data_IF_460424654544
#
_entry.id   IF_460424654544
#
_cell.length_a   1.000
_cell.length_b   1.000
_cell.length_c   1.000
_cell.angle_alpha   90.00
_cell.angle_beta   90.00
_cell.angle_gamma   90.00
#
_symmetry.space_group_name_H-M   'P 1'
#
loop_
_entity.id
_entity.type
_entity.pdbx_description
1 polymer ?
#
# COMPACT_ATOMS: atom_id res chain seq x y z
N UNK A 1 8.58 17.76 42.72
CA UNK A 1 8.33 17.33 41.45
C UNK A 1 7.95 16.57 40.29
N UNK A 2 6.85 16.91 40.23
CA UNK A 2 5.94 15.98 39.00
C UNK A 2 6.64 16.02 37.41
N UNK A 3 7.40 15.17 37.08
CA UNK A 3 8.02 15.44 35.76
C UNK A 3 6.69 15.51 35.00
N UNK A 4 7.09 16.57 34.10
CA UNK A 4 5.57 16.80 32.95
C UNK A 4 6.22 14.94 32.10
N UNK A 5 4.81 14.47 31.55
CA UNK A 5 3.90 13.66 30.93
C UNK A 5 4.59 14.12 29.93
N UNK A 6 5.49 13.47 29.16
CA UNK A 6 6.19 14.07 27.84
C UNK A 6 4.91 13.85 26.78
N UNK A 7 4.41 12.62 26.52
CA UNK A 7 3.58 12.23 26.11
C UNK A 7 2.00 13.16 26.10
N UNK A 8 1.74 14.30 26.81
CA UNK A 8 0.51 14.85 27.03
C UNK A 8 1.13 16.16 26.39
N UNK A 9 2.14 16.72 25.52
CA UNK A 9 2.23 17.50 25.00
C UNK A 9 1.70 17.58 23.46
N UNK A 10 0.89 18.56 22.83
CA UNK A 10 0.43 18.67 22.03
C UNK A 10 1.96 19.03 20.45
N UNK A 11 2.68 19.23 21.12
CA UNK A 11 4.38 19.63 20.58
C UNK A 11 4.75 17.99 20.19
N UNK A 12 4.62 17.05 21.18
CA UNK A 12 5.03 15.72 20.95
C UNK A 12 4.50 15.02 19.37
N UNK A 13 3.15 14.98 19.23
CA UNK A 13 2.31 14.20 18.24
C UNK A 13 3.01 14.89 16.73
N UNK A 14 3.52 16.74 16.74
CA UNK A 14 3.62 17.46 15.82
C UNK A 14 5.20 16.41 15.69
N UNK A 15 6.15 16.54 16.51
CA UNK A 15 7.22 15.94 16.34
C UNK A 15 7.34 14.80 15.80
N UNK A 16 6.70 13.45 15.74
CA UNK A 16 6.49 12.47 15.88
C UNK A 16 5.84 12.32 14.40
N UNK A 17 5.21 13.16 13.98
CA UNK A 17 4.58 13.25 12.65
C UNK A 17 5.77 13.66 11.73
N UNK A 18 6.54 14.79 11.93
CA UNK A 18 7.47 14.88 11.21
C UNK A 18 8.80 14.28 11.19
N UNK A 19 8.87 13.38 12.33
CA UNK A 19 9.83 12.26 12.51
C UNK A 19 9.05 10.95 11.38
N UNK A 20 8.19 10.87 11.07
CA UNK A 20 7.52 9.65 10.41
C UNK A 20 7.79 9.92 8.95
N UNK A 21 7.31 10.99 8.37
CA UNK A 21 7.45 11.69 6.86
C UNK A 21 8.85 12.11 6.65
N UNK A 22 9.94 12.31 7.65
CA UNK A 22 10.98 12.53 7.36
C UNK A 22 12.13 10.74 7.11
N UNK A 23 11.38 9.83 7.82
CA UNK A 23 11.93 8.42 7.76
C UNK A 23 11.78 7.62 6.20
N UNK A 24 12.94 7.55 5.77
CA UNK A 24 12.92 6.05 4.63
C UNK A 24 11.31 4.90 5.06
N UNK A 25 10.86 4.87 3.45
CA UNK A 25 9.61 3.88 3.25
C UNK A 25 10.15 2.69 4.12
N UNK A 26 11.40 1.77 3.80
CA UNK A 26 11.44 0.66 4.20
C UNK A 26 11.70 1.01 5.77
N UNK A 27 12.65 2.00 6.77
CA UNK A 27 12.53 1.64 8.05
C UNK A 27 10.47 1.80 8.34
N UNK A 28 9.75 2.39 7.29
CA UNK A 28 8.39 2.85 8.22
C UNK A 28 7.63 1.22 8.06
N UNK A 29 8.20 0.64 7.18
CA UNK A 29 7.87 -0.71 6.53
C UNK A 29 8.20 -1.72 7.67
N UNK A 30 9.34 -1.72 7.87
CA UNK A 30 9.72 -2.36 9.48
C UNK A 30 9.30 -3.12 9.71
N UNK A 31 9.74 -4.46 10.18
CA UNK A 31 8.61 -4.85 11.35
C UNK A 31 7.10 -4.95 10.72
N UNK A 32 6.71 -4.14 9.73
CA UNK A 32 5.34 -5.13 9.64
C UNK A 32 5.14 -6.39 8.47
N UNK A 33 4.17 -6.98 8.88
CA UNK A 33 3.54 -8.10 8.33
C UNK A 33 3.07 -7.92 6.92
N UNK A 34 2.94 -8.72 5.43
CA UNK A 34 2.54 -8.24 4.32
C UNK A 34 0.66 -7.87 4.26
N UNK A 35 0.25 -7.98 5.60
CA UNK A 35 -1.28 -8.07 5.98
C UNK A 35 -1.48 -6.68 6.10
N UNK A 36 -0.09 -6.08 7.18
CA UNK A 36 -0.19 -5.03 8.09
C UNK A 36 -0.05 -3.81 6.67
N UNK A 37 1.09 -4.54 5.67
CA UNK A 37 1.02 -3.09 5.04
C UNK A 37 0.24 -2.74 3.61
N UNK A 38 -0.73 -3.89 3.43
CA UNK A 38 -1.96 -4.05 2.88
C UNK A 38 -3.00 -3.54 3.53
N UNK A 39 -3.25 -3.50 4.79
CA UNK A 39 -4.02 -2.69 5.22
C UNK A 39 -4.61 -1.24 4.75
N UNK A 40 -5.92 -1.40 4.51
CA UNK A 40 -6.64 -0.01 4.05
C UNK A 40 -6.37 -0.28 2.75
N UNK A 41 -5.99 -0.96 1.91
CA UNK A 41 -6.05 -1.51 0.59
C UNK A 41 -7.78 -2.18 0.19
N UNK A 42 -7.89 -1.43 -1.11
CA UNK A 42 -9.39 -2.55 -1.63
C UNK A 42 -8.80 -3.35 -2.20
N UNK A 43 -9.59 -4.77 -2.58
CA UNK A 43 -9.10 -5.64 -2.88
C UNK A 43 -8.62 -5.30 -4.32
N UNK A 44 -9.43 -4.56 -5.44
CA UNK A 44 -8.74 -3.95 -6.31
C UNK A 44 -7.43 -3.11 -6.85
N UNK A 45 -7.59 -2.65 -5.59
CA UNK A 45 -6.00 -1.95 -5.41
C UNK A 45 -4.96 -2.73 -5.19
N UNK A 46 -4.95 -3.79 -4.33
CA UNK A 46 -4.28 -5.18 -4.38
C UNK A 46 -3.79 -5.50 -5.48
N UNK A 47 -4.89 -6.17 -6.20
CA UNK A 47 -4.55 -6.61 -7.88
C UNK A 47 -3.60 -5.65 -8.41
N UNK A 48 -4.21 -4.43 -8.34
CA UNK A 48 -2.95 -3.75 -9.12
C UNK A 48 -1.45 -3.88 -8.41
N UNK A 49 -1.36 -4.22 -7.68
CA UNK A 49 0.31 -4.70 -7.01
C UNK A 49 1.03 -6.23 -7.50
N UNK A 50 0.12 -6.69 -7.81
CA UNK A 50 0.40 -8.09 -8.19
C UNK A 50 0.93 -8.48 -9.23
N UNK A 51 2.51 -9.15 -9.86
CA UNK A 51 3.07 -9.40 -10.52
C UNK A 51 2.28 -9.67 -11.54
N UNK A 52 3.32 -9.40 -12.78
CA UNK A 52 2.44 -10.01 -14.16
C UNK A 52 1.68 -11.49 -14.80
N UNK A 53 2.57 -11.82 -14.20
CA UNK A 53 2.69 -13.48 -14.08
C UNK A 53 1.39 -14.00 -13.53
N UNK A 54 1.09 -13.20 -11.96
CA UNK A 54 -0.35 -13.80 -11.68
C UNK A 54 -1.41 -13.43 -12.14
N UNK A 55 -1.11 -11.81 -12.58
CA UNK A 55 -2.43 -11.17 -13.40
C UNK A 55 -2.52 -12.33 -14.67
N UNK A 56 -2.08 -12.76 -15.16
CA UNK A 56 -2.36 -13.48 -16.55
C UNK A 56 -2.66 -15.17 -15.98
N UNK A 57 -2.74 -15.23 -14.97
CA UNK A 57 -3.19 -16.54 -14.38
C UNK A 57 -4.80 -16.12 -13.96
N UNK A 58 -5.36 -14.79 -14.00
CA UNK A 58 -6.13 -14.66 -13.53
C UNK A 58 -7.37 -14.87 -14.53
N UNK A 59 -8.38 -15.66 -14.29
CA UNK A 59 -9.62 -15.61 -15.12
C UNK A 59 -10.39 -14.90 -16.14
N UNK A 60 -10.98 -14.61 -17.24
CA UNK A 60 -11.20 -13.58 -17.60
C UNK A 60 -12.80 -13.21 -17.26
N UNK A 61 -13.51 -14.22 -16.18
CA UNK A 61 -14.60 -13.59 -15.57
C UNK A 61 -13.74 -12.72 -14.45
N UNK A 62 -13.21 -12.87 -14.28
CA UNK A 62 -12.94 -12.37 -12.68
C UNK A 62 -12.31 -11.09 -13.11
N UNK A 63 -11.50 -10.71 -14.37
CA UNK A 63 -11.17 -9.64 -14.77
C UNK A 63 -12.23 -8.97 -15.65
N UNK A 64 -13.12 -9.25 -16.09
CA UNK A 64 -14.41 -8.66 -16.20
C UNK A 64 -15.11 -8.04 -15.15
N UNK A 65 -15.16 -8.96 -13.93
CA UNK A 65 -15.76 -7.81 -12.85
C UNK A 65 -15.32 -7.23 -12.41
N UNK A 66 -13.71 -6.72 -12.66
CA UNK A 66 -13.16 -5.57 -11.74
C UNK A 66 -13.52 -4.25 -12.63
N UNK A 67 -13.42 -3.15 -11.82
CA UNK A 67 -14.07 -1.40 -11.67
C UNK A 67 -13.66 -1.45 -13.35
N UNK A 68 -13.62 -0.45 -14.41
CA UNK A 68 -13.11 -0.65 -15.62
C UNK A 68 -11.96 0.34 -15.86
N UNK A 69 -11.77 1.05 -14.51
CA UNK A 69 -9.68 1.71 -14.84
C UNK A 69 -9.35 0.65 -14.23
N UNK A 70 -9.57 -0.16 -13.47
CA UNK A 70 -8.81 -1.36 -13.19
C UNK A 70 -8.50 -2.18 -14.26
N UNK A 71 -9.39 -2.71 -14.82
CA UNK A 71 -9.28 -3.80 -15.74
C UNK A 71 -8.34 -3.02 -16.85
N UNK A 72 -8.74 -1.67 -17.19
CA UNK A 72 -8.05 -1.24 -18.24
C UNK A 72 -6.17 -0.93 -17.73
N UNK A 73 -5.95 -0.61 -16.45
CA UNK A 73 -4.52 -0.32 -15.60
C UNK A 73 -3.98 -2.15 -16.10
N UNK A 74 -4.55 -3.12 -15.80
CA UNK A 74 -4.18 -4.68 -15.75
C UNK A 74 -4.00 -4.91 -17.16
N UNK A 75 -5.20 -4.90 -18.14
CA UNK A 75 -4.35 -4.76 -19.98
C UNK A 75 -3.34 -3.99 -19.97
N UNK A 76 -3.29 -2.97 -19.46
CA UNK A 76 -1.77 -2.18 -19.99
C UNK A 76 -0.64 -3.15 -19.43
N UNK A 77 -0.24 -3.45 -18.19
CA UNK A 77 0.78 -3.98 -17.68
C UNK A 77 0.67 -5.43 -18.46
N UNK A 78 -0.37 -6.19 -18.67
CA UNK A 78 -0.11 -7.51 -19.78
C UNK A 78 0.42 -7.08 -20.91
N UNK A 79 -0.03 -5.89 -21.77
CA UNK A 79 0.67 -5.42 -22.91
C UNK A 79 2.30 -4.96 -23.03
N UNK A 80 2.47 -4.09 -21.97
CA UNK A 80 3.54 -3.98 -21.96
C UNK A 80 5.02 -4.48 -20.99
N UNK A 81 4.73 -6.27 -21.34
CA UNK A 81 5.25 -6.97 -20.82
C UNK A 81 5.64 -8.11 -22.07
N UNK A 82 5.14 -7.89 -22.75
CA UNK A 82 4.89 -8.83 -24.17
C UNK A 82 5.95 -8.05 -24.90
N UNK A 83 6.85 -6.71 -24.63
CA UNK A 83 7.54 -6.27 -25.66
C UNK A 83 9.07 -6.78 -25.18
#
# INVERSE_FOLDING_TARGET
>A
MKQPDIEELPEYEELFQKLVEAMPLEKRLAGLTLEQRLAGLTPEQVILLLPVEVLRMLSEEHLQSLPADVQETVKQRLRGTAQ
#
